data_IF_175577799881
#
_entry.id   IF_175577799881
#
_cell.length_a   1.000
_cell.length_b   1.000
_cell.length_c   1.000
_cell.angle_alpha   90.00
_cell.angle_beta   90.00
_cell.angle_gamma   90.00
#
_symmetry.space_group_name_H-M   'P 1'
#
loop_
_entity.id
_entity.type
_entity.pdbx_description
1 polymer ?
#
# COMPACT_ATOMS: atom_id res chain seq x y z
N UNK A 1 -10.93 8.93 -3.13
CA UNK A 1 -11.71 8.77 -2.29
C UNK A 1 -11.68 9.38 -0.94
N UNK A 2 -12.24 9.05 -0.20
CA UNK A 2 -11.32 10.17 1.81
C UNK A 2 -11.76 8.74 2.10
N UNK A 3 -10.71 9.02 3.42
CA UNK A 3 -10.34 7.90 4.75
C UNK A 3 -11.80 7.82 5.36
N UNK A 4 -12.14 7.07 5.68
CA UNK A 4 -13.63 6.90 6.44
C UNK A 4 -13.48 7.64 7.86
N UNK A 5 -13.86 8.51 8.34
CA UNK A 5 -14.17 8.85 9.62
C UNK A 5 -14.13 8.25 10.70
N UNK A 6 -15.25 7.11 10.34
CA UNK A 6 -15.28 6.31 11.52
C UNK A 6 -13.92 5.19 12.05
N UNK A 7 -12.95 5.27 10.81
CA UNK A 7 -11.41 4.10 10.99
C UNK A 7 -10.70 5.47 11.13
N UNK A 8 -9.97 4.97 12.76
CA UNK A 8 -8.89 5.58 12.95
C UNK A 8 -7.62 5.01 12.43
N UNK A 9 -6.87 5.46 11.92
CA UNK A 9 -6.21 5.03 11.11
C UNK A 9 -4.90 3.94 11.97
N UNK A 10 -4.39 4.40 13.18
CA UNK A 10 -4.09 3.96 14.00
C UNK A 10 -3.86 2.29 14.45
N UNK A 11 -5.34 1.98 14.61
CA UNK A 11 -5.87 0.47 14.31
C UNK A 11 -5.11 -0.59 13.55
N UNK A 12 -4.96 0.05 11.99
CA UNK A 12 -4.03 -0.58 11.14
C UNK A 12 -2.75 -0.34 10.83
N UNK A 13 -1.97 0.27 12.11
CA UNK A 13 -0.59 -0.14 12.52
C UNK A 13 0.05 -1.06 12.15
N UNK A 14 1.03 -1.19 11.76
CA UNK A 14 1.80 -2.15 11.58
C UNK A 14 2.65 -3.20 12.80
N UNK A 15 2.44 -4.36 13.33
CA UNK A 15 2.89 -5.08 14.20
C UNK A 15 4.29 -5.00 14.00
N UNK A 16 5.16 -5.21 12.95
CA UNK A 16 6.36 -5.46 12.61
C UNK A 16 6.87 -4.95 11.09
N UNK A 17 8.28 -5.27 11.32
CA UNK A 17 9.16 -4.13 10.02
C UNK A 17 8.63 -5.18 8.34
N UNK A 18 7.88 -6.04 8.15
CA UNK A 18 7.47 -6.64 7.06
C UNK A 18 6.15 -6.74 7.01
N UNK A 19 5.17 -6.06 7.76
CA UNK A 19 3.83 -6.41 7.58
C UNK A 19 3.05 -5.16 6.82
N UNK A 20 3.94 -4.19 6.36
CA UNK A 20 3.55 -2.91 5.73
C UNK A 20 2.23 -2.94 4.83
N UNK A 21 2.58 -3.98 3.83
CA UNK A 21 1.62 -4.54 2.38
C UNK A 21 0.39 -5.26 3.33
N UNK A 22 0.50 -6.18 4.27
CA UNK A 22 -0.85 -6.37 4.70
C UNK A 22 -1.75 -5.49 5.36
N UNK A 23 -1.27 -4.48 6.40
CA UNK A 23 -1.45 -3.10 6.68
C UNK A 23 -2.24 -2.70 5.57
N UNK A 24 -1.11 -2.41 4.58
CA UNK A 24 -1.95 -1.59 3.46
C UNK A 24 -3.32 -1.91 2.80
N UNK A 25 -3.06 -3.45 2.56
CA UNK A 25 -4.00 -4.46 2.00
C UNK A 25 -5.18 -3.83 2.88
N UNK A 26 -5.54 -4.34 4.54
CA UNK A 26 -6.17 -4.55 5.08
C UNK A 26 -7.41 -2.84 4.62
N UNK A 27 -6.10 -1.88 4.87
CA UNK A 27 -6.56 -0.61 4.98
C UNK A 27 -7.52 -0.15 3.34
N UNK A 28 -7.04 -1.37 2.52
CA UNK A 28 -8.04 -1.00 1.00
C UNK A 28 -8.86 -1.89 1.20
N UNK A 29 -9.19 -3.03 1.63
CA UNK A 29 -10.28 -3.84 2.13
C UNK A 29 -11.11 -2.24 2.70
N UNK A 30 -10.88 -2.01 4.23
CA UNK A 30 -11.56 -1.36 5.17
C UNK A 30 -12.29 0.18 3.91
N UNK A 31 -11.32 0.44 2.71
CA UNK A 31 -11.53 1.71 2.14
C UNK A 31 -12.71 1.30 0.80
N UNK A 32 -13.11 -0.16 0.47
CA UNK A 32 -13.25 -0.77 -0.82
C UNK A 32 -14.48 -1.74 -0.03
N UNK A 33 -15.01 -1.78 0.83
CA UNK A 33 -15.97 -2.88 1.63
C UNK A 33 -16.33 -2.25 3.11
N UNK A 34 -17.35 -2.74 3.53
CA UNK A 34 -18.30 -1.95 5.18
C UNK A 34 -17.16 -3.46 6.15
N UNK A 35 -16.03 -4.01 5.69
CA UNK A 35 -14.83 -4.62 6.71
C UNK A 35 -14.84 -3.37 7.40
N UNK A 36 -14.01 -3.48 8.85
CA UNK A 36 -13.46 -2.86 9.82
C UNK A 36 -13.03 -3.79 10.81
N UNK A 37 -10.89 -3.20 10.98
CA UNK A 37 -10.28 -3.97 11.61
C UNK A 37 -10.71 -4.00 13.34
N UNK A 38 -10.68 -4.93 14.25
CA UNK A 38 -10.71 -5.24 15.38
C UNK A 38 -9.08 -4.16 16.10
N UNK A 39 -9.82 -3.80 17.28
CA UNK A 39 -8.51 -2.99 17.85
C UNK A 39 -7.60 -3.76 18.56
N UNK A 40 -6.64 -2.91 18.87
CA UNK A 40 -5.97 -4.04 19.94
C UNK A 40 -4.75 -5.28 19.17
N UNK A 41 -5.06 -6.13 20.16
CA UNK A 41 -3.79 -7.10 19.87
C UNK A 41 -4.31 -7.59 18.95
N UNK A 42 -5.93 -8.20 18.85
CA UNK A 42 -6.43 -8.39 17.88
C UNK A 42 -6.61 -8.09 16.49
N UNK A 43 -6.45 -6.96 16.11
CA UNK A 43 -6.14 -6.45 14.72
C UNK A 43 -5.02 -6.76 14.86
N UNK A 44 -3.45 -6.65 15.52
CA UNK A 44 -2.16 -7.18 15.04
C UNK A 44 -2.19 -8.63 14.65
N UNK A 45 -2.82 -9.36 15.20
CA UNK A 45 -3.21 -10.69 14.94
C UNK A 45 -3.85 -10.84 13.51
N UNK A 46 -4.66 -10.41 12.90
CA UNK A 46 -5.18 -10.09 11.84
C UNK A 46 -4.52 -9.35 10.96
N UNK A 47 -3.28 -8.89 11.09
CA UNK A 47 -2.08 -8.16 10.02
C UNK A 47 -1.32 -9.15 9.91
N UNK A 48 -0.99 -9.71 10.87
CA UNK A 48 0.15 -10.92 11.17
C UNK A 48 -0.63 -11.88 9.97
N UNK A 49 -1.59 -12.14 10.07
CA UNK A 49 -2.56 -13.04 9.29
C UNK A 49 -2.34 -13.09 7.68
N UNK A 50 -3.08 -11.60 7.19
CA UNK A 50 -2.76 -11.30 6.03
C UNK A 50 -1.22 -11.33 5.37
N UNK A 51 -0.29 -11.05 6.16
CA UNK A 51 0.95 -11.07 5.89
C UNK A 51 1.49 -12.71 5.54
N UNK A 52 0.80 -13.83 6.33
CA UNK A 52 1.17 -15.06 6.05
C UNK A 52 0.37 -15.27 4.73
N UNK A 53 -0.54 -15.05 4.42
CA UNK A 53 -1.68 -15.14 3.51
C UNK A 53 -0.98 -14.65 1.75
N UNK A 54 -0.56 -12.83 1.76
CA UNK A 54 0.20 -12.44 0.98
C UNK A 54 1.25 -12.53 0.45
N UNK A 55 2.44 -13.62 1.01
CA UNK A 55 3.75 -14.34 1.53
C UNK A 55 3.86 -16.03 1.40
N UNK A 56 2.19 -15.96 1.22
CA UNK A 56 2.76 -17.66 0.97
C UNK A 56 2.58 -18.25 -0.61
N UNK A 57 3.21 -19.54 -0.91
CA UNK A 57 3.51 -19.70 -2.30
C UNK A 57 2.31 -20.03 -3.19
N UNK A 58 1.11 -20.20 -2.18
CA UNK A 58 0.10 -20.07 -3.32
C UNK A 58 -0.70 -18.61 -3.18
N UNK A 59 -1.02 -18.24 -3.81
CA UNK A 59 -2.34 -16.82 -3.92
C UNK A 59 -4.21 -17.82 -3.72
N UNK A 60 -4.60 -16.94 -2.94
CA UNK A 60 -6.40 -16.70 -2.97
C UNK A 60 -6.60 -17.99 -3.88
N UNK A 61 -6.55 -17.92 -4.81
CA UNK A 61 -6.72 -18.72 -6.50
C UNK A 61 -5.85 -19.83 -6.18
N UNK A 62 -5.35 -20.13 -5.73
CA UNK A 62 -4.35 -21.24 -5.60
C UNK A 62 -2.69 -21.11 -7.12
N UNK A 63 -3.06 -20.01 -7.62
CA UNK A 63 -2.07 -20.15 -8.67
C UNK A 63 -0.68 -19.79 -7.94
N UNK A 64 0.35 -20.44 -8.47
CA UNK A 64 2.02 -19.76 -8.13
C UNK A 64 2.14 -18.87 -8.23
N UNK A 65 2.84 -18.14 -6.99
CA UNK A 65 3.19 -16.75 -6.64
C UNK A 65 4.78 -17.05 -7.48
N UNK A 66 5.08 -15.08 -8.12
CA UNK A 66 6.38 -15.12 -8.83
C UNK A 66 7.32 -15.18 -7.03
N UNK A 67 8.47 -16.07 -6.86
CA UNK A 67 9.39 -16.04 -6.02
C UNK A 67 9.58 -14.62 -5.80
N UNK A 68 9.43 -13.96 -4.46
CA UNK A 68 9.77 -12.30 -4.28
C UNK A 68 10.71 -12.92 -2.74
N UNK A 69 11.99 -11.94 -2.26
CA UNK A 69 12.85 -12.00 -1.38
C UNK A 69 11.78 -12.23 -0.01
N UNK A 70 11.50 -12.87 0.81
CA UNK A 70 10.58 -12.94 2.12
C UNK A 70 11.45 -11.36 2.92
N UNK A 71 12.64 -10.71 3.25
CA UNK A 71 13.20 -9.99 3.51
C UNK A 71 12.95 -8.58 3.10
N UNK A 72 11.92 -8.55 1.92
CA UNK A 72 11.50 -7.25 1.27
C UNK A 72 9.72 -6.95 1.19
N UNK A 73 9.41 -8.55 2.70
CA UNK A 73 8.13 -8.39 3.00
C UNK A 73 7.31 -8.88 1.85
N UNK A 74 6.25 -8.09 1.77
CA UNK A 74 4.69 -8.06 0.70
C UNK A 74 4.98 -8.48 -0.92
N UNK A 75 5.02 -9.20 -1.74
CA UNK A 75 5.62 -8.98 -2.86
C UNK A 75 4.04 -7.87 -3.53
N UNK A 76 4.46 -7.11 -4.68
CA UNK A 76 3.43 -6.35 -5.61
C UNK A 76 2.26 -6.70 -5.94
N UNK A 77 2.47 -8.12 -6.82
CA UNK A 77 1.12 -8.96 -7.21
C UNK A 77 0.77 -9.63 -6.31
N UNK A 78 0.59 -9.91 -5.11
CA UNK A 78 -0.40 -10.39 -4.14
C UNK A 78 -0.69 -9.31 -3.92
N UNK A 79 -0.72 -8.00 -3.62
CA UNK A 79 -1.14 -6.97 -3.31
C UNK A 79 -2.28 -6.32 -3.98
N UNK A 80 -1.82 -6.56 -5.67
CA UNK A 80 -3.02 -6.37 -6.79
C UNK A 80 -3.21 -7.63 -7.07
N UNK A 81 -3.50 -8.90 -6.84
CA UNK A 81 -4.75 -9.83 -6.64
C UNK A 81 -5.34 -9.51 -5.42
N UNK A 82 -5.44 -9.13 -3.96
CA UNK A 82 -6.13 -8.64 -3.59
C UNK A 82 -6.97 -7.60 -4.36
N UNK A 83 -6.31 -6.11 -4.63
CA UNK A 83 -7.11 -5.70 -5.05
C UNK A 83 -8.09 -5.79 -6.33
N UNK A 84 -7.56 -6.64 -6.86
CA UNK A 84 -8.59 -7.25 -8.30
C UNK A 84 -9.79 -7.85 -7.69
N UNK A 85 -9.50 -8.82 -6.61
CA UNK A 85 -10.49 -9.32 -6.49
C UNK A 85 -11.80 -8.27 -5.26
N UNK A 86 -11.22 -7.45 -4.67
CA UNK A 86 -12.01 -6.82 -4.18
C UNK A 86 -13.19 -5.75 -5.17
N UNK A 87 -12.32 -5.13 -6.00
CA UNK A 87 -12.64 -3.79 -7.24
C UNK A 87 -13.25 -4.96 -8.55
N UNK A 88 -13.15 -5.96 -7.96
CA UNK A 88 -13.07 -6.80 -9.90
C UNK A 88 -12.76 -6.22 -11.36
N UNK A 89 -11.97 -5.23 -10.66
CA UNK A 89 -10.97 -4.66 -12.29
C UNK A 89 -9.67 -5.00 -12.06
N UNK A 90 -9.24 -4.79 -13.67
CA UNK A 90 -7.80 -5.57 -13.94
C UNK A 90 -6.84 -4.59 -13.73
N UNK A 91 -5.87 -5.01 -12.53
CA UNK A 91 -4.87 -3.87 -11.71
C UNK A 91 -3.77 -4.72 -12.09
N UNK A 92 -2.89 -3.69 -12.99
CA UNK A 92 -1.49 -3.70 -13.26
C UNK A 92 0.00 -3.20 -12.28
N UNK A 93 0.64 -4.04 -11.60
CA UNK A 93 2.12 -3.35 -11.35
C UNK A 93 2.97 -2.31 -12.32
N UNK A 94 3.20 -1.43 -11.47
CA UNK A 94 3.59 -0.68 -12.62
C UNK A 94 4.98 0.13 -12.16
N UNK A 95 6.45 -0.70 -13.13
CA UNK A 95 7.85 0.06 -12.49
C UNK A 95 8.05 1.25 -12.66
N UNK A 96 8.29 2.16 -11.77
CA UNK A 96 7.98 3.46 -11.69
C UNK A 96 9.24 4.09 -11.17
N UNK A 97 10.08 3.61 -10.54
CA UNK A 97 11.33 4.06 -9.86
C UNK A 97 12.41 5.01 -10.87
N UNK A 98 12.57 4.80 -12.12
CA UNK A 98 12.93 5.48 -13.07
C UNK A 98 12.16 6.77 -13.44
N UNK A 99 10.79 7.20 -12.87
CA UNK A 99 9.87 7.76 -13.61
C UNK A 99 8.63 8.05 -12.69
N UNK A 100 9.24 9.36 -11.52
CA UNK A 100 8.28 9.89 -10.43
C UNK A 100 7.09 10.40 -10.93
N UNK A 101 7.56 11.07 -11.70
CA UNK A 101 5.82 12.04 -12.35
C UNK A 101 5.20 11.05 -13.48
N UNK A 102 5.17 9.87 -14.03
CA UNK A 102 4.56 8.71 -14.71
C UNK A 102 4.41 8.02 -13.34
N UNK A 103 4.54 7.86 -11.96
CA UNK A 103 3.80 7.26 -11.02
C UNK A 103 2.83 8.04 -10.49
N UNK A 104 3.28 9.62 -10.02
CA UNK A 104 2.59 10.58 -9.90
C UNK A 104 1.04 10.80 -10.51
N UNK A 105 1.48 10.91 -11.92
CA UNK A 105 -0.10 10.87 -12.90
C UNK A 105 -0.89 9.66 -12.63
N UNK A 106 0.09 8.46 -13.09
CA UNK A 106 -0.56 7.30 -12.67
C UNK A 106 -1.76 7.12 -10.99
N UNK A 107 -1.19 7.81 -9.97
CA UNK A 107 -1.87 7.39 -8.68
C UNK A 107 -2.60 8.34 -8.83
N UNK A 108 -2.66 9.65 -9.20
CA UNK A 108 -3.86 10.74 -9.49
C UNK A 108 -4.97 10.26 -9.94
N UNK A 109 -4.71 9.71 -11.24
CA UNK A 109 -5.90 9.21 -12.05
C UNK A 109 -6.60 8.30 -11.68
N UNK A 110 -6.07 6.78 -10.84
CA UNK A 110 -6.06 5.99 -10.54
C UNK A 110 -7.28 6.21 -9.11
N UNK A 111 -6.77 6.85 -8.16
CA UNK A 111 -7.70 7.22 -6.98
C UNK A 111 -8.62 7.90 -7.02
N UNK A 112 -9.37 8.67 -8.20
CA UNK A 112 -10.24 9.02 -9.32
C UNK A 112 -11.39 7.14 -8.87
N UNK A 113 -11.11 6.37 -8.51
CA UNK A 113 -11.85 4.68 -9.11
C UNK A 113 -11.63 4.02 -7.54
N UNK A 114 -9.75 3.94 -7.24
CA UNK A 114 -9.56 3.07 -6.30
C UNK A 114 -8.51 3.49 -5.63
N UNK A 115 -8.29 3.34 -4.12
CA UNK A 115 -6.95 3.13 -3.43
C UNK A 115 -5.66 2.44 -4.32
N UNK A 116 -4.43 3.28 -4.29
CA UNK A 116 -3.58 2.89 -5.07
C UNK A 116 -2.56 2.33 -3.97
N UNK A 117 -1.51 1.14 -4.36
CA UNK A 117 -0.54 0.63 -3.54
C UNK A 117 0.88 1.09 -4.30
N UNK A 118 1.52 1.87 -3.01
CA UNK A 118 2.55 2.38 -3.31
C UNK A 118 3.77 1.77 -2.83
N UNK A 119 4.90 1.25 -3.61
CA UNK A 119 5.77 0.87 -3.07
C UNK A 119 6.75 1.58 -3.06
N UNK A 120 7.69 1.92 -1.85
CA UNK A 120 8.45 3.06 -1.50
C UNK A 120 9.93 2.47 -0.75
N UNK A 121 11.41 2.92 -1.01
CA UNK A 121 12.65 2.19 -0.56
C UNK A 121 13.41 3.47 -1.01
N UNK A 122 14.76 2.55 -0.88
CA UNK A 122 15.84 3.58 -1.03
C UNK A 122 16.10 3.50 -2.85
N UNK A 123 17.41 3.93 -2.73
CA UNK A 123 18.26 3.89 -4.46
C UNK A 123 17.94 2.42 -5.22
N UNK A 124 18.32 1.25 -4.25
CA UNK A 124 18.61 -0.04 -4.61
C UNK A 124 17.42 -0.96 -4.70
N UNK A 125 16.63 -0.36 -3.83
CA UNK A 125 15.77 -1.90 -3.46
C UNK A 125 14.30 -1.33 -2.92
N UNK A 126 13.12 -1.37 -2.84
CA UNK A 126 12.00 -1.44 -1.87
C UNK A 126 12.30 -2.03 -0.76
N UNK A 127 11.55 -1.51 0.27
CA UNK A 127 11.61 -1.71 1.38
C UNK A 127 10.18 -1.26 2.21
N UNK A 128 9.00 -0.23 1.75
CA UNK A 128 8.12 0.18 2.61
C UNK A 128 7.03 -0.13 1.61
N UNK A 129 5.69 -0.57 1.73
CA UNK A 129 4.43 -0.34 1.08
C UNK A 129 3.50 0.66 1.94
N UNK A 130 3.17 1.73 1.09
CA UNK A 130 2.12 2.42 1.72
C UNK A 130 0.94 2.51 0.81
N UNK A 131 -0.46 3.12 1.10
CA UNK A 131 -1.78 2.98 0.06
C UNK A 131 -1.88 5.18 -0.02
N UNK A 132 -1.72 4.88 -0.90
CA UNK A 132 -2.16 6.10 -1.72
C UNK A 132 -4.12 5.77 -1.78
N UNK A 133 -4.63 7.22 -0.87
CA UNK A 133 -6.17 7.38 -0.86
C UNK A 133 -6.72 8.77 -0.91
N UNK A 134 -6.64 9.58 -1.25
CA UNK A 134 -6.80 10.56 -1.61
C UNK A 134 -6.41 11.58 -2.40
N UNK A 135 -6.86 11.64 -3.68
CA UNK A 135 -6.05 13.07 -4.86
C UNK A 135 -6.38 14.69 -3.84
N UNK A 136 -5.38 15.08 -3.60
CA UNK A 136 -5.52 16.69 -2.73
C UNK A 136 -5.30 17.84 -4.12
N UNK A 137 -5.83 18.74 -3.61
CA UNK A 137 -4.61 19.99 -4.38
C UNK A 137 -2.68 19.90 -4.25
N UNK A 138 -2.44 19.75 -5.41
CA UNK A 138 -1.24 19.96 -5.04
C UNK A 138 -0.57 18.36 -4.40
N UNK A 139 -1.35 17.44 -4.14
CA UNK A 139 -0.79 16.14 -3.18
C UNK A 139 -1.49 15.27 -3.73
N UNK A 140 -1.10 14.09 -2.57
CA UNK A 140 -1.05 12.92 -2.53
C UNK A 140 -1.57 12.54 -1.17
N UNK A 141 -2.77 11.93 -0.34
CA UNK A 141 -2.67 11.55 0.66
C UNK A 141 -2.41 10.14 0.68
N UNK A 142 -1.65 9.49 1.52
CA UNK A 142 -1.47 7.86 2.05
C UNK A 142 -1.60 7.73 3.18
N UNK A 143 -1.93 6.48 3.27
CA UNK A 143 -1.71 5.75 4.87
C UNK A 143 -0.57 5.17 5.39
N UNK A 144 0.46 5.57 5.77
CA UNK A 144 1.56 5.15 6.57
C UNK A 144 1.50 4.06 7.36
N UNK A 145 1.67 3.14 7.02
CA UNK A 145 1.12 1.85 8.17
C UNK A 145 2.75 1.53 9.09
N UNK A 146 3.80 1.99 9.14
CA UNK A 146 4.85 2.12 9.89
C UNK A 146 4.24 2.81 11.14
N UNK A 147 3.43 3.68 10.73
CA UNK A 147 3.23 4.99 11.98
C UNK A 147 1.54 5.06 12.18
N UNK A 148 0.90 4.36 11.38
CA UNK A 148 -0.34 4.07 11.50
C UNK A 148 -1.27 5.84 11.18
N UNK A 149 -1.10 6.52 10.24
CA UNK A 149 -1.28 7.81 10.05
C UNK A 149 -1.74 7.96 8.97
N UNK A 150 -2.07 8.66 8.61
CA UNK A 150 -2.29 9.52 6.77
C UNK A 150 -1.28 10.99 7.31
N UNK A 151 -0.42 10.63 5.90
CA UNK A 151 0.42 11.31 5.46
C UNK A 151 0.05 12.38 3.94
N UNK A 152 0.51 13.65 4.26
CA UNK A 152 0.15 14.39 2.95
C UNK A 152 1.65 14.40 2.31
N UNK A 153 2.05 13.92 1.05
CA UNK A 153 2.77 13.70 -0.01
C UNK A 153 2.51 14.74 -0.94
N UNK A 154 3.43 16.06 -0.64
CA UNK A 154 3.70 16.88 -1.76
C UNK A 154 3.45 16.24 -3.11
N UNK A 155 3.14 17.43 -4.66
CA UNK A 155 3.54 17.18 -5.67
C UNK A 155 5.33 17.34 -5.61
N UNK A 156 5.80 17.95 -5.43
CA UNK A 156 7.19 18.47 -6.01
C UNK A 156 8.14 17.28 -5.15
N UNK A 157 7.64 16.80 -3.34
CA UNK A 157 8.08 15.74 -3.21
C UNK A 157 8.13 14.42 -3.57
N UNK A 158 7.18 14.24 -4.11
CA UNK A 158 7.24 13.18 -4.85
C UNK A 158 7.48 13.21 -6.09
N UNK A 159 8.06 14.11 -7.33
CA UNK A 159 8.80 14.64 -8.33
C UNK A 159 10.71 14.26 -7.80
N UNK A 160 10.83 15.19 -6.81
CA UNK A 160 11.98 15.02 -6.24
C UNK A 160 12.89 13.57 -5.47
N UNK A 161 11.76 12.93 -5.37
CA UNK A 161 12.01 11.39 -4.57
C UNK A 161 12.30 11.82 -3.23
N UNK A 162 11.78 12.98 -2.71
CA UNK A 162 11.46 13.14 -1.33
C UNK A 162 10.98 12.73 -0.26
N UNK A 163 10.04 11.56 -0.84
CA UNK A 163 8.87 11.12 0.04
C UNK A 163 8.87 11.12 1.16
N UNK A 164 9.74 11.42 2.37
CA UNK A 164 9.92 11.41 3.69
C UNK A 164 8.65 10.33 4.34
N UNK A 165 8.17 9.22 3.25
CA UNK A 165 7.62 8.53 4.07
C UNK A 165 8.48 7.47 4.69
N UNK A 166 8.37 7.12 6.08
CA UNK A 166 8.86 5.64 7.05
C UNK A 166 10.39 6.17 6.70
N UNK A 167 11.48 7.32 5.90
CA UNK A 167 12.46 7.40 6.37
C UNK A 167 12.92 7.08 5.02
N UNK A 168 11.62 6.93 3.68
CA UNK A 168 11.96 6.04 2.13
C UNK A 168 11.87 7.04 1.33
N UNK A 169 12.13 7.84 0.56
CA UNK A 169 12.61 8.39 -0.50
C UNK A 169 12.13 8.26 -2.38
N UNK A 170 12.55 6.90 -2.57
CA UNK A 170 12.03 6.66 -4.00
C UNK A 170 11.02 5.55 -4.18
N UNK A 171 10.15 6.17 -4.87
CA UNK A 171 9.21 5.35 -5.16
C UNK A 171 9.53 4.08 -6.38
N UNK A 172 9.17 2.93 -6.15
CA UNK A 172 9.35 1.72 -6.69
C UNK A 172 8.70 1.34 -7.73
N UNK A 173 7.24 1.04 -7.53
CA UNK A 173 5.89 0.30 -8.20
C UNK A 173 4.64 1.10 -7.46
N UNK A 174 3.93 0.96 -8.39
CA UNK A 174 2.34 1.90 -8.29
C UNK A 174 1.45 0.65 -8.55
N UNK A 175 0.61 0.40 -8.19
CA UNK A 175 -0.38 -0.48 -8.48
C UNK A 175 -2.16 -0.46 -7.89
#
# INVERSE_FOLDING_TARGET
MRWPADLDPSTLKQPDPRSCGAASALAAKALLTDWRPVDGADGANEIKNEHRLLTSATSARDRFQVPWPRALGTPPWAIVNLLRVLTGQHIATVFARPRPALAYEIVREQLATRPVVVYIGSRWLPRHVILAVANLDGAIQVFDPARGRLVRVLEEKWLDNDFDVAGWSHVWFVA
#
